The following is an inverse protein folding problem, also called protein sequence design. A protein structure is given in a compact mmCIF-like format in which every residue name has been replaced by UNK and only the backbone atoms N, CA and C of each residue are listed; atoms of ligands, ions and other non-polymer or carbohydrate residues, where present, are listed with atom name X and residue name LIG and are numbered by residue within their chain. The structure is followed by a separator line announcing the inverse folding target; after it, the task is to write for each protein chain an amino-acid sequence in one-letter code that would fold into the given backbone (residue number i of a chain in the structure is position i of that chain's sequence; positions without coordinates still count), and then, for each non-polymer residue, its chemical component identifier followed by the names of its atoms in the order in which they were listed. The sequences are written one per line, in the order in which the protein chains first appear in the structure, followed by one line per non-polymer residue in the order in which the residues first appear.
data_IF_121642615331
#
_entry.id   IF_121642615331
#
_cell.length_a   1.000
_cell.length_b   1.000
_cell.length_c   1.000
_cell.angle_alpha   90.00
_cell.angle_beta   90.00
_cell.angle_gamma   90.00
#
_symmetry.space_group_name_H-M   'P 1'
#
loop_
_entity.id
_entity.type
_entity.pdbx_description
1 polymer ?
#
# COMPACT_ATOMS: atom_id res chain seq x y z
N UNK A 1 6.51 -42.52 12.16
CA UNK A 1 6.46 -41.22 12.82
C UNK A 1 7.56 -40.80 13.13
N UNK A 2 8.45 -40.25 11.68
CA UNK A 2 9.33 -39.34 12.12
C UNK A 2 9.35 -38.31 12.85
N UNK A 3 10.49 -38.37 14.68
CA UNK A 3 10.45 -37.38 15.21
C UNK A 3 11.40 -36.31 14.73
N UNK A 4 10.47 -35.16 14.56
CA UNK A 4 11.50 -34.07 13.86
C UNK A 4 12.30 -33.26 15.06
N UNK A 5 12.43 -33.77 16.53
CA UNK A 5 12.95 -33.28 16.87
C UNK A 5 14.52 -33.71 17.04
N UNK A 6 14.79 -34.64 16.75
CA UNK A 6 16.14 -34.99 16.10
C UNK A 6 17.56 -34.08 15.62
N UNK A 7 16.16 -33.29 15.03
CA UNK A 7 17.51 -32.13 14.12
C UNK A 7 17.27 -30.67 14.70
N UNK A 8 16.42 -30.76 16.50
CA UNK A 8 16.60 -29.54 17.16
C UNK A 8 17.86 -29.55 18.03
N UNK A 9 18.24 -28.64 18.09
CA UNK A 9 19.59 -28.23 19.59
C UNK A 9 19.17 -28.72 20.65
N UNK A 10 19.64 -29.27 21.68
CA UNK A 10 20.05 -28.98 22.69
C UNK A 10 20.47 -27.88 23.28
N UNK A 11 19.79 -27.06 24.51
CA UNK A 11 20.03 -25.70 25.14
C UNK A 11 20.03 -25.93 26.58
N UNK A 12 20.88 -25.62 27.11
CA UNK A 12 21.40 -25.32 28.77
C UNK A 12 19.97 -24.50 29.11
N UNK A 13 19.05 -24.64 30.31
CA UNK A 13 18.53 -23.96 31.46
C UNK A 13 18.89 -22.31 31.05
N UNK A 14 20.06 -22.33 31.29
CA UNK A 14 20.64 -21.02 31.16
C UNK A 14 20.39 -20.00 29.73
N UNK A 15 20.98 -20.76 28.42
CA UNK A 15 20.27 -20.43 27.33
C UNK A 15 18.84 -20.38 26.93
N UNK A 16 17.92 -21.43 27.45
CA UNK A 16 16.60 -21.16 27.22
C UNK A 16 16.13 -20.06 27.57
N UNK A 17 16.30 -19.46 28.97
CA UNK A 17 16.55 -18.10 29.33
C UNK A 17 16.71 -16.69 28.67
N UNK A 18 18.25 -16.81 27.92
CA UNK A 18 18.80 -16.38 27.37
C UNK A 18 17.46 -16.14 25.91
N UNK A 19 17.08 -16.81 25.44
CA UNK A 19 16.09 -17.32 24.17
C UNK A 19 14.77 -16.74 24.28
N UNK A 20 14.09 -16.58 25.41
CA UNK A 20 12.58 -16.02 25.92
C UNK A 20 12.75 -14.81 25.25
N UNK A 21 14.09 -13.90 25.04
CA UNK A 21 13.41 -12.37 25.32
C UNK A 21 13.51 -12.08 23.38
N UNK A 22 13.86 -13.03 22.87
CA UNK A 22 14.32 -12.94 21.03
C UNK A 22 13.46 -14.03 20.52
N UNK A 23 13.02 -15.39 21.08
CA UNK A 23 12.15 -16.06 20.49
C UNK A 23 10.59 -16.57 21.35
N UNK A 24 9.59 -16.84 19.92
CA UNK A 24 8.42 -17.20 20.70
C UNK A 24 8.54 -18.45 21.37
N UNK A 25 9.58 -19.36 20.94
CA UNK A 25 10.03 -21.00 21.65
C UNK A 25 10.80 -21.09 21.28
N UNK A 26 11.76 -22.01 22.48
CA UNK A 26 13.26 -22.46 22.36
C UNK A 26 12.84 -23.71 21.78
N UNK A 27 12.08 -24.39 21.73
CA UNK A 27 11.85 -26.18 21.75
C UNK A 27 11.00 -26.76 20.26
N UNK A 28 10.21 -26.09 19.58
CA UNK A 28 10.17 -25.83 18.18
C UNK A 28 10.49 -25.82 17.00
N UNK A 29 10.22 -26.72 15.96
CA UNK A 29 10.79 -26.17 14.69
C UNK A 29 10.49 -24.79 14.22
N UNK A 30 9.48 -24.44 14.14
CA UNK A 30 8.39 -23.23 14.12
C UNK A 30 8.63 -22.31 15.25
N UNK A 31 8.61 -21.20 14.99
CA UNK A 31 8.92 -20.11 15.91
C UNK A 31 9.22 -18.95 15.10
N UNK A 32 8.63 -17.72 15.72
CA UNK A 32 8.83 -16.12 15.48
C UNK A 32 9.73 -15.22 15.73
N UNK A 33 10.93 -14.88 15.44
CA UNK A 33 11.94 -14.22 15.72
C UNK A 33 11.12 -12.85 16.69
N UNK A 34 11.30 -12.39 17.72
CA UNK A 34 11.20 -11.46 18.56
C UNK A 34 12.03 -10.26 18.87
N UNK A 35 13.28 -10.36 18.53
CA UNK A 35 14.62 -9.96 19.20
C UNK A 35 14.18 -8.18 19.05
N UNK A 36 14.66 -7.67 20.07
CA UNK A 36 14.19 -6.23 20.40
C UNK A 36 14.67 -5.30 19.08
N UNK A 37 15.73 -5.42 18.73
CA UNK A 37 16.30 -5.11 17.67
C UNK A 37 16.58 -5.43 16.02
N UNK A 38 15.88 -4.23 15.55
CA UNK A 38 15.03 -5.02 14.07
C UNK A 38 16.58 -5.04 13.08
N UNK A 39 17.43 -4.81 13.22
CA UNK A 39 18.74 -5.09 12.34
C UNK A 39 19.95 -6.48 12.52
N UNK A 40 19.22 -7.21 14.10
CA UNK A 40 19.66 -8.45 14.76
C UNK A 40 18.38 -9.31 13.66
N UNK A 41 17.59 -8.65 13.52
CA UNK A 41 16.55 -9.93 12.48
C UNK A 41 16.66 -10.47 11.39
N UNK A 42 16.72 -9.13 10.62
CA UNK A 42 17.25 -9.54 9.06
C UNK A 42 19.19 -10.08 9.12
N UNK A 43 19.72 -9.75 9.81
CA UNK A 43 21.42 -10.00 10.05
C UNK A 43 21.05 -11.21 10.37
N UNK A 44 20.67 -11.74 11.32
CA UNK A 44 20.32 -13.48 11.67
C UNK A 44 20.17 -14.13 10.84
N UNK A 45 18.60 -13.46 10.07
CA UNK A 45 18.05 -14.56 9.10
C UNK A 45 19.23 -14.92 7.59
N UNK A 46 19.75 -13.64 7.23
CA UNK A 46 20.91 -13.74 6.62
C UNK A 46 21.92 -14.94 7.11
N UNK A 47 22.39 -14.58 7.99
CA UNK A 47 23.38 -15.49 8.85
C UNK A 47 23.02 -16.98 8.90
N UNK A 48 21.92 -17.32 8.86
CA UNK A 48 21.24 -18.72 9.00
C UNK A 48 20.73 -19.53 7.80
N UNK A 49 21.03 -18.66 7.00
CA UNK A 49 20.60 -19.57 5.73
C UNK A 49 21.93 -19.85 4.87
N UNK A 50 23.16 -19.19 5.34
CA UNK A 50 24.40 -19.51 4.88
C UNK A 50 25.38 -20.59 6.12
N UNK A 51 24.86 -21.07 6.98
CA UNK A 51 25.48 -22.23 8.11
C UNK A 51 24.72 -23.59 8.11
N UNK A 52 25.62 -23.98 8.90
CA UNK A 52 24.63 -25.66 9.35
C UNK A 52 23.83 -25.44 10.93
N UNK A 53 24.27 -24.57 11.55
CA UNK A 53 23.56 -24.29 12.65
C UNK A 53 22.47 -24.00 12.62
N UNK A 54 21.44 -24.21 13.77
CA UNK A 54 20.05 -23.98 13.67
C UNK A 54 19.95 -21.84 14.33
N UNK A 55 19.18 -21.20 14.08
CA UNK A 55 18.90 -19.82 13.92
C UNK A 55 19.05 -19.58 15.94
N UNK A 56 18.66 -20.49 16.56
CA UNK A 56 18.87 -19.81 17.84
C UNK A 56 20.34 -20.34 18.20
N UNK A 57 20.81 -21.25 17.97
CA UNK A 57 22.84 -21.25 18.08
C UNK A 57 23.56 -20.48 17.21
N UNK A 58 23.31 -20.04 16.37
CA UNK A 58 23.72 -18.47 15.80
C UNK A 58 23.63 -17.13 16.69
N UNK A 59 22.56 -17.06 16.77
CA UNK A 59 22.04 -15.83 17.78
C UNK A 59 22.74 -16.06 19.01
N UNK A 60 22.62 -17.18 19.84
CA UNK A 60 23.62 -17.26 20.85
C UNK A 60 25.23 -17.37 20.93
N UNK A 61 25.68 -17.39 19.52
CA UNK A 61 27.04 -17.90 19.36
C UNK A 61 27.50 -16.30 18.81
N UNK A 62 27.03 -15.93 18.31
CA UNK A 62 27.05 -14.56 17.67
C UNK A 62 26.34 -13.18 17.93
N UNK A 63 25.03 -13.40 18.26
CA UNK A 63 24.50 -11.73 18.29
C UNK A 63 24.14 -11.51 19.46
N UNK A 64 24.22 -12.55 20.55
CA UNK A 64 23.72 -12.67 22.19
C UNK A 64 25.18 -12.09 22.70
N UNK A 65 26.73 -12.61 22.12
CA UNK A 65 27.50 -11.89 22.59
C UNK A 65 28.53 -10.59 22.11
N UNK A 66 27.24 -9.52 20.85
CA UNK A 66 28.10 -9.08 20.16
C UNK A 66 26.48 -8.05 19.71
N UNK A 67 26.84 -6.91 21.00
CA UNK A 67 25.13 -5.70 20.64
C UNK A 67 25.25 -5.28 19.33
N UNK A 68 26.65 -5.44 18.65
CA UNK A 68 26.48 -4.44 16.89
C UNK A 68 26.98 -5.50 16.22
N UNK A 69 26.38 -6.82 16.79
CA UNK A 69 26.84 -7.41 15.30
C UNK A 69 25.69 -7.68 13.80
N UNK A 70 24.78 -7.26 14.14
CA UNK A 70 23.54 -6.37 13.22
C UNK A 70 24.28 -5.70 12.26
N UNK A 71 24.53 -4.96 12.84
CA UNK A 71 25.24 -3.02 12.06
C UNK A 71 26.39 -3.56 11.37
N UNK A 72 27.36 -4.05 11.90
CA UNK A 72 28.71 -4.51 11.18
C UNK A 72 28.42 -5.41 10.18
N UNK A 73 27.52 -6.30 10.30
CA UNK A 73 27.05 -7.27 9.45
C UNK A 73 26.31 -6.85 7.75
N UNK A 74 25.68 -5.71 8.49
CA UNK A 74 24.77 -4.78 6.92
C UNK A 74 25.82 -4.05 6.54
N UNK A 75 27.04 -3.23 7.47
CA UNK A 75 27.89 -2.53 6.60
C UNK A 75 28.80 -3.34 5.91
N UNK A 76 29.10 -4.46 6.39
CA UNK A 76 30.05 -5.09 5.16
C UNK A 76 28.93 -5.96 3.92
N UNK A 77 28.10 -6.28 4.45
CA UNK A 77 27.46 -6.67 3.32
C UNK A 77 26.23 -6.37 2.12
N UNK A 78 26.19 -4.39 2.74
CA UNK A 78 25.21 -3.69 1.71
C UNK A 78 26.47 -3.02 0.94
N UNK A 79 27.56 -2.65 1.71
CA UNK A 79 28.53 -2.39 0.90
C UNK A 79 29.64 -3.19 -0.19
N UNK A 80 29.94 -4.32 0.07
CA UNK A 80 30.62 -4.92 -0.72
C UNK A 80 29.94 -6.23 -1.55
N UNK A 81 28.68 -6.38 -1.33
CA UNK A 81 28.72 -7.69 -2.27
C UNK A 81 27.22 -7.20 -2.95
N UNK A 82 26.24 -6.01 -2.88
CA UNK A 82 25.13 -5.57 -3.38
C UNK A 82 24.36 -6.50 -3.35
N UNK A 83 24.18 -7.30 -2.00
CA UNK A 83 22.87 -8.10 -1.63
C UNK A 83 21.59 -7.19 -1.32
N UNK A 84 21.24 -6.36 -1.91
CA UNK A 84 19.70 -5.67 -1.54
C UNK A 84 19.00 -6.50 -0.91
N UNK A 85 19.10 -7.72 -1.62
CA UNK A 85 17.85 -9.02 -1.00
C UNK A 85 17.61 -8.85 0.65
N UNK A 86 18.93 -8.51 1.20
CA UNK A 86 18.87 -8.41 2.72
C UNK A 86 18.54 -7.20 3.31
N UNK A 87 18.72 -6.17 2.83
CA UNK A 87 17.93 -5.01 2.99
C UNK A 87 16.23 -5.08 3.45
N UNK A 88 15.73 -6.01 2.58
CA UNK A 88 14.15 -5.99 3.14
C UNK A 88 13.50 -7.19 4.02
N UNK A 89 14.63 -7.33 5.29
CA UNK A 89 14.38 -8.40 6.40
C UNK A 89 14.45 -6.95 7.57
N UNK A 90 15.28 -5.48 7.17
CA UNK A 90 14.54 -4.58 8.28
C UNK A 90 13.22 -4.00 8.16
N UNK A 91 12.78 -3.81 8.84
CA UNK A 91 11.02 -3.48 8.81
C UNK A 91 11.44 -1.98 10.11
N UNK A 92 10.51 -1.08 9.68
CA UNK A 92 10.30 -0.09 10.28
C UNK A 92 8.80 0.17 9.77
N UNK A 93 8.27 1.55 11.39
CA UNK A 93 6.68 2.37 11.09
C UNK A 93 7.16 3.61 11.25
N UNK A 94 6.80 4.73 10.36
CA UNK A 94 6.25 5.74 10.38
C UNK A 94 5.46 6.36 10.15
N UNK A 95 5.47 7.55 10.95
CA UNK A 95 4.04 8.28 10.39
C UNK A 95 4.82 9.53 10.06
N UNK A 96 3.88 10.51 9.22
CA UNK A 96 4.27 11.59 8.47
C UNK A 96 2.72 12.32 8.03
N UNK A 97 2.70 13.48 9.39
CA UNK A 97 1.79 14.56 9.36
C UNK A 97 1.47 15.64 8.81
N UNK A 98 0.52 16.22 8.30
CA UNK A 98 0.72 17.64 7.90
C UNK A 98 0.70 17.98 6.28
N UNK A 99 0.72 16.94 6.12
CA UNK A 99 1.61 16.85 4.17
C UNK A 99 0.46 17.22 3.59
N UNK A 100 0.77 17.79 2.46
CA UNK A 100 -0.43 17.82 1.28
C UNK A 100 -0.89 16.93 0.54
N UNK A 101 -2.06 16.59 0.30
CA UNK A 101 -2.55 14.85 -0.94
C UNK A 101 -1.65 15.02 -1.82
N UNK A 102 -1.29 15.79 -2.32
CA UNK A 102 -0.29 15.72 -3.51
C UNK A 102 0.98 15.11 -2.98
N UNK A 103 1.64 15.46 -1.73
CA UNK A 103 2.76 14.84 -1.12
C UNK A 103 2.67 12.87 -0.80
N UNK A 104 1.19 13.02 0.05
CA UNK A 104 0.53 11.73 0.37
C UNK A 104 0.86 10.94 -0.84
N UNK A 105 0.16 11.46 -2.17
CA UNK A 105 0.11 10.68 -3.61
C UNK A 105 1.59 10.09 -4.03
N UNK A 106 2.41 11.36 -4.22
CA UNK A 106 4.04 11.13 -4.62
C UNK A 106 4.50 10.01 -3.55
N UNK A 107 4.59 9.96 -2.12
CA UNK A 107 5.16 8.86 -1.35
C UNK A 107 4.23 7.38 -1.53
N UNK A 108 2.89 7.49 -1.40
CA UNK A 108 1.96 6.06 -1.64
C UNK A 108 2.28 5.60 -3.17
N UNK A 109 2.66 6.66 -3.86
CA UNK A 109 3.33 5.46 -5.60
C UNK A 109 3.81 4.62 -4.97
N UNK A 110 4.94 4.67 -4.34
CA UNK A 110 5.91 3.66 -3.70
C UNK A 110 5.64 2.37 -3.28
N UNK A 111 4.97 1.57 -4.00
CA UNK A 111 3.93 -0.05 -3.70
C UNK A 111 4.70 -0.64 -3.08
N UNK A 112 6.26 -1.05 -3.77
CA UNK A 112 6.73 -2.57 -3.44
C UNK A 112 7.59 -2.38 -2.11
N UNK A 113 6.66 -3.31 -1.12
CA UNK A 113 7.65 -3.15 -0.17
C UNK A 113 7.15 -2.14 1.03
N UNK A 114 6.51 -1.38 0.60
CA UNK A 114 5.68 -0.47 1.74
C UNK A 114 3.82 -0.38 1.88
N UNK A 115 3.03 -0.63 3.00
CA UNK A 115 2.14 -0.17 3.24
C UNK A 115 1.60 1.03 3.47
N UNK A 116 0.50 1.60 3.50
CA UNK A 116 0.63 3.16 3.55
C UNK A 116 -1.02 2.95 4.48
N UNK A 117 -1.58 3.73 4.94
CA UNK A 117 -2.65 4.07 6.07
C UNK A 117 -2.88 5.76 6.12
N UNK A 118 -3.33 6.19 4.86
CA UNK A 118 -3.78 7.46 4.97
C UNK A 118 -4.98 7.90 5.41
N UNK A 119 -5.12 9.24 6.22
CA UNK A 119 -6.24 9.66 7.13
C UNK A 119 -7.54 9.48 5.84
N UNK A 120 -8.39 8.97 5.93
CA UNK A 120 -9.36 9.27 5.28
C UNK A 120 -10.55 10.57 4.87
N UNK A 121 -10.76 10.87 3.64
CA UNK A 121 -11.54 11.92 3.31
C UNK A 121 -12.73 11.51 3.53
N UNK A 122 -13.47 10.32 3.22
CA UNK A 122 -14.66 9.46 3.12
C UNK A 122 -15.09 9.00 4.81
N UNK A 123 -14.56 9.31 5.71
CA UNK A 123 -14.85 9.37 7.40
C UNK A 123 -14.34 10.31 7.89
N UNK A 124 -13.61 11.22 7.61
CA UNK A 124 -13.10 12.25 8.53
C UNK A 124 -13.64 13.25 7.88
N UNK A 125 -14.77 14.60 8.28
CA UNK A 125 -14.56 15.80 8.20
C UNK A 125 -13.36 16.67 8.28
N UNK A 126 -13.08 17.40 6.92
CA UNK A 126 -11.78 18.20 7.18
C UNK A 126 -12.38 19.61 7.46
N UNK A 127 -13.13 20.07 7.68
CA UNK A 127 -14.13 21.41 8.19
C UNK A 127 -13.34 22.44 9.51
N UNK A 128 -12.69 21.97 10.14
CA UNK A 128 -11.96 22.07 11.26
C UNK A 128 -10.87 23.24 11.47
N UNK A 129 -10.94 24.56 11.84
CA UNK A 129 -9.81 25.10 11.67
C UNK A 129 -8.98 25.34 12.97
N UNK A 130 -7.80 25.18 12.61
CA UNK A 130 -6.69 25.28 13.62
C UNK A 130 -5.89 26.81 13.76
N UNK A 131 -6.02 27.45 14.40
CA UNK A 131 -5.42 28.70 14.64
C UNK A 131 -5.86 29.72 13.95
N UNK A 132 -7.39 29.70 13.26
CA UNK A 132 -8.18 30.10 12.52
C UNK A 132 -7.61 29.79 11.28
N UNK A 133 -7.46 28.92 10.79
CA UNK A 133 -7.06 29.02 9.44
C UNK A 133 -7.41 27.36 9.13
N UNK A 134 -8.21 27.04 7.86
CA UNK A 134 -7.76 25.54 7.23
C UNK A 134 -6.72 24.76 7.05
N UNK A 135 -6.80 23.97 7.24
CA UNK A 135 -5.68 23.03 6.82
C UNK A 135 -5.10 22.31 5.45
N UNK A 136 -4.42 23.15 4.54
CA UNK A 136 -4.11 23.32 3.75
C UNK A 136 -2.67 24.22 3.52
N UNK A 137 -1.24 23.20 2.53
CA UNK A 137 0.19 23.78 2.40
C UNK A 137 -0.45 25.40 1.91
N UNK A 138 0.36 26.03 2.29
CA UNK A 138 0.92 27.47 1.94
C UNK A 138 1.83 27.07 1.28
N UNK A 139 2.25 26.70 0.54
CA UNK A 139 3.77 26.63 -0.60
C UNK A 139 4.25 27.79 -0.29
N UNK A 140 5.62 28.16 0.06
CA UNK A 140 6.69 29.17 -0.11
C UNK A 140 6.23 30.10 -1.76
N UNK A 141 6.71 28.67 -2.56
CA UNK A 141 7.08 29.12 -4.38
C UNK A 141 5.82 29.95 -4.52
N UNK A 142 4.17 29.68 -4.06
CA UNK A 142 2.83 30.20 -4.55
C UNK A 142 3.09 31.78 -3.16
N UNK A 143 3.14 31.61 -1.77
CA UNK A 143 3.30 32.39 -1.10
C UNK A 143 3.80 34.14 -1.41
N UNK A 144 5.15 33.67 -1.84
CA UNK A 144 5.83 34.85 -2.60
C UNK A 144 5.82 34.94 -3.84
N UNK A 145 4.50 34.62 -4.53
CA UNK A 145 4.24 35.16 -5.99
C UNK A 145 3.30 36.28 -5.84
N UNK A 146 2.93 37.06 -6.90
CA UNK A 146 2.03 37.89 -7.13
C UNK A 146 0.34 37.02 -7.24
N UNK A 147 0.09 35.62 -6.92
CA UNK A 147 -0.89 34.87 -7.08
C UNK A 147 -0.95 33.94 -5.13
N UNK A 148 -0.66 34.83 -4.53
CA UNK A 148 -0.76 34.08 -3.01
C UNK A 148 -1.93 34.66 -2.26
N UNK A 149 -2.59 36.00 -2.74
CA UNK A 149 -3.88 36.03 -2.01
C UNK A 149 -5.21 35.01 -2.38
N UNK A 150 -4.95 35.13 -4.08
CA UNK A 150 -5.88 34.76 -4.87
C UNK A 150 -6.37 32.83 -4.27
N UNK A 151 -4.74 32.81 -4.00
CA UNK A 151 -4.40 31.47 -3.82
C UNK A 151 -5.44 31.01 -1.92
N UNK A 152 -5.21 31.71 -1.69
CA UNK A 152 -5.57 31.51 0.13
C UNK A 152 -7.20 31.48 -0.34
N UNK A 153 -7.40 32.62 -1.13
CA UNK A 153 -8.83 33.16 -1.34
C UNK A 153 -9.72 32.08 -1.50
N UNK A 154 -9.55 31.27 -3.12
CA UNK A 154 -9.60 30.21 -3.55
C UNK A 154 -9.81 29.09 -2.60
N UNK A 155 -9.24 28.37 -2.01
CA UNK A 155 -8.52 27.61 -1.02
C UNK A 155 -9.46 27.62 0.41
N UNK A 156 -9.63 28.84 0.77
CA UNK A 156 -10.47 28.93 1.89
C UNK A 156 -12.46 28.95 0.84
N UNK A 157 -12.22 29.49 0.30
CA UNK A 157 -14.10 29.51 -0.77
C UNK A 157 -14.44 28.26 -0.45
N UNK A 158 -13.21 27.36 -1.33
CA UNK A 158 -13.48 25.51 -1.34
C UNK A 158 -13.77 24.97 0.05
N UNK A 159 -12.52 25.90 1.21
CA UNK A 159 -13.43 24.89 2.20
C UNK A 159 -14.54 25.09 2.78
N UNK A 160 -14.77 26.27 2.97
CA UNK A 160 -16.46 27.09 3.54
C UNK A 160 -17.04 26.15 2.41
N UNK A 161 -17.60 26.24 1.25
CA UNK A 161 -18.49 25.99 0.57
C UNK A 161 -18.65 23.97 0.70
N UNK A 162 -16.85 23.24 1.13
CA UNK A 162 -17.19 21.75 1.28
C UNK A 162 -17.41 21.73 3.10
N UNK A 163 -17.74 22.81 4.12
CA UNK A 163 -17.99 22.23 5.55
C UNK A 163 -19.56 22.83 5.46
N UNK A 164 -20.02 23.89 4.62
CA UNK A 164 -21.04 24.53 4.86
C UNK A 164 -22.11 23.52 4.77
N UNK A 165 -21.67 22.64 3.47
CA UNK A 165 -22.52 21.48 2.44
C UNK A 165 -22.48 20.33 3.62
N UNK A 166 -21.99 19.86 3.75
CA UNK A 166 -21.40 18.47 5.01
C UNK A 166 -23.07 18.73 5.19
N UNK A 167 -23.60 19.13 6.41
CA UNK A 167 -24.80 18.96 7.05
C UNK A 167 -25.93 18.52 5.87
N UNK A 168 -26.43 19.84 4.78
CA UNK A 168 -27.46 20.13 3.77
C UNK A 168 -27.20 18.38 3.38
N UNK A 169 -26.03 17.50 2.90
CA UNK A 169 -26.29 17.19 1.65
C UNK A 169 -25.99 15.44 2.76
N UNK A 170 -26.49 15.73 4.29
CA UNK A 170 -26.27 14.69 4.95
C UNK A 170 -28.39 14.73 4.93
N UNK A 171 -28.81 15.83 5.11
CA UNK A 171 -30.22 15.64 6.03
C UNK A 171 -30.67 14.82 4.29
N UNK A 172 -30.30 15.90 2.79
CA UNK A 172 -30.98 15.35 1.40
C UNK A 172 -30.82 13.79 1.47
N UNK A 173 -29.86 13.43 1.92
CA UNK A 173 -28.96 11.81 1.95
C UNK A 173 -30.03 10.84 2.86
N UNK A 174 -29.82 11.33 4.05
CA UNK A 174 -31.06 10.79 4.64
C UNK A 174 -32.68 10.86 4.44
N UNK A 175 -33.37 11.65 3.67
CA UNK A 175 -34.38 11.56 2.75
C UNK A 175 -34.40 10.94 2.16
N UNK A 176 -33.23 10.93 0.96
CA UNK A 176 -33.39 9.61 -0.21
C UNK A 176 -33.09 8.82 -0.05
N UNK A 177 -32.21 8.59 0.95
CA UNK A 177 -31.73 6.50 1.74
C UNK A 177 -32.39 6.64 3.13
N UNK A 178 -33.81 6.54 3.46
CA UNK A 178 -34.02 6.55 4.71
C UNK A 178 -34.00 5.07 5.88
N UNK A 179 -33.46 4.98 6.58
CA UNK A 179 -32.73 3.69 7.08
C UNK A 179 -34.07 2.24 7.41
N UNK A 180 -34.68 2.65 6.98
CA UNK A 180 -35.71 0.95 6.63
C UNK A 180 -35.48 0.45 5.36
N UNK A 181 -34.50 0.78 4.89
CA UNK A 181 -33.87 0.38 3.60
C UNK A 181 -32.92 -0.63 3.76
N UNK A 182 -32.05 -0.44 5.04
CA UNK A 182 -30.70 -0.85 5.08
C UNK A 182 -31.17 -2.18 5.67
N UNK A 183 -30.03 -3.20 6.25
CA UNK A 183 -30.20 -4.22 6.64
C UNK A 183 -29.31 -4.19 8.17
N UNK A 184 -29.19 -4.93 9.21
CA UNK A 184 -28.50 -4.82 9.93
C UNK A 184 -28.70 -5.74 10.86
N UNK A 185 -27.06 -6.10 11.32
CA UNK A 185 -27.18 -7.65 12.40
C UNK A 185 -28.08 -7.79 13.45
N UNK A 186 -29.09 -8.60 13.68
CA UNK A 186 -29.64 -8.95 14.83
C UNK A 186 -28.75 -9.96 15.75
N UNK A 187 -28.78 -9.54 16.92
CA UNK A 187 -27.48 -10.34 17.84
C UNK A 187 -28.46 -11.53 18.19
N UNK A 188 -29.76 -11.29 18.61
CA UNK A 188 -30.69 -12.97 18.76
C UNK A 188 -30.82 -13.27 17.87
N UNK A 189 -30.83 -13.10 16.93
CA UNK A 189 -31.08 -14.43 15.48
C UNK A 189 -30.27 -14.92 14.65
N UNK A 190 -29.01 -14.04 15.08
CA UNK A 190 -27.37 -14.06 14.37
C UNK A 190 -27.91 -13.74 12.80
N UNK A 191 -28.57 -12.61 12.58
CA UNK A 191 -29.21 -12.44 10.75
C UNK A 191 -29.05 -11.55 10.38
N UNK A 192 -29.27 -11.06 9.26
CA UNK A 192 -29.13 -9.42 8.99
C UNK A 192 -30.78 -9.59 8.57
N UNK A 193 -31.36 -8.51 9.33
CA UNK A 193 -32.77 -8.22 9.30
C UNK A 193 -32.88 -6.64 8.88
N UNK A 194 -34.39 -6.38 8.50
CA UNK A 194 -34.41 -5.06 8.10
C UNK A 194 -34.49 -4.15 9.32
N UNK A 195 -34.50 -2.60 9.51
CA UNK A 195 -34.64 -1.75 10.66
C UNK A 195 -35.65 -1.88 11.49
N UNK A 196 -36.98 -2.06 10.91
CA UNK A 196 -38.16 -2.59 11.61
C UNK A 196 -38.11 -3.68 12.41
N UNK A 197 -37.43 -4.87 11.51
CA UNK A 197 -37.71 -6.07 12.15
C UNK A 197 -36.39 -6.30 13.75
N UNK A 198 -36.25 -5.08 13.52
CA UNK A 198 -35.03 -5.08 15.08
C UNK A 198 -36.05 -4.96 16.92
N UNK A 199 -35.91 -6.03 16.95
CA UNK A 199 -36.07 -5.97 18.71
C UNK A 199 -35.44 -5.63 19.79
N UNK A 200 -34.22 -5.47 19.99
CA UNK A 200 -33.70 -5.02 20.82
C UNK A 200 -33.40 -3.51 20.53
N UNK A 201 -33.41 -2.47 22.31
CA UNK A 201 -33.08 -1.69 21.90
C UNK A 201 -31.31 -1.04 21.50
N UNK A 202 -30.27 -2.38 22.06
CA UNK A 202 -29.11 -2.34 21.71
C UNK A 202 -28.82 -2.43 20.02
N UNK A 203 -29.64 -3.31 19.47
CA UNK A 203 -29.68 -3.34 18.48
C UNK A 203 -29.66 -2.30 16.93
N UNK A 204 -30.97 -1.78 17.53
CA UNK A 204 -31.58 -0.35 17.44
C UNK A 204 -30.82 0.84 17.61
N UNK A 205 -30.39 1.20 19.00
CA UNK A 205 -28.69 2.34 18.73
C UNK A 205 -27.74 2.01 17.86
N UNK A 206 -27.59 0.48 17.74
CA UNK A 206 -26.54 0.23 16.96
C UNK A 206 -26.50 0.77 15.71
N UNK A 207 -28.02 0.08 14.81
CA UNK A 207 -27.95 0.26 13.63
C UNK A 207 -27.98 1.77 13.06
N UNK A 208 -29.28 2.47 14.38
CA UNK A 208 -29.05 4.20 13.75
C UNK A 208 -27.55 4.65 13.73
N UNK A 209 -26.81 4.16 14.75
CA UNK A 209 -25.31 5.08 14.50
C UNK A 209 -24.53 4.54 13.47
N UNK A 210 -24.53 3.10 13.00
CA UNK A 210 -24.36 3.00 11.91
C UNK A 210 -25.12 3.54 10.41
N UNK A 211 -26.33 3.68 10.31
CA UNK A 211 -26.76 4.26 9.86
C UNK A 211 -26.42 5.45 9.89
N UNK A 212 -25.88 6.50 10.74
CA UNK A 212 -25.48 7.82 11.12
C UNK A 212 -23.85 8.20 9.81
N UNK A 213 -23.19 7.27 10.73
CA UNK A 213 -22.43 6.54 9.86
C UNK A 213 -21.60 7.10 8.65
N UNK A 214 -22.63 5.85 8.06
CA UNK A 214 -22.71 5.23 6.51
C UNK A 214 -23.15 6.82 5.68
N UNK A 215 -24.34 7.64 6.00
CA UNK A 215 -24.64 8.78 5.54
C UNK A 215 -23.60 9.81 5.48
N UNK A 216 -22.87 10.00 6.73
CA UNK A 216 -22.33 10.62 6.82
C UNK A 216 -21.20 10.75 5.81
N UNK A 217 -20.71 9.17 5.99
CA UNK A 217 -19.54 8.89 5.12
C UNK A 217 -20.13 9.07 3.64
N UNK A 218 -21.11 8.54 2.78
CA UNK A 218 -21.53 8.92 1.56
C UNK A 218 -21.80 10.74 1.07
N UNK A 219 -21.73 11.39 2.08
CA UNK A 219 -21.93 12.69 1.71
C UNK A 219 -20.46 13.72 2.00
N UNK A 220 -19.40 12.97 2.81
CA UNK A 220 -18.06 13.01 3.08
C UNK A 220 -17.44 12.78 1.05
N UNK A 221 -17.70 11.78 0.94
CA UNK A 221 -17.08 11.19 -0.55
C UNK A 221 -17.68 11.85 -1.94
N UNK A 222 -18.95 12.30 -1.25
CA UNK A 222 -19.35 13.16 -2.55
C UNK A 222 -18.98 14.85 -2.50
N UNK A 223 -19.17 15.47 -1.78
CA UNK A 223 -18.38 16.71 -1.37
C UNK A 223 -16.98 17.01 -1.17
N UNK A 224 -16.35 15.45 -1.30
CA UNK A 224 -14.18 15.75 -1.22
C UNK A 224 -13.56 16.23 -2.32
N UNK A 225 -14.61 16.41 -3.92
CA UNK A 225 -14.38 16.88 -4.89
C UNK A 225 -13.89 18.17 -4.67
N UNK A 226 -14.39 19.19 -3.96
CA UNK A 226 -13.97 20.78 -3.88
C UNK A 226 -13.36 20.89 -2.66
N UNK A 227 -12.39 19.94 -1.99
CA UNK A 227 -11.22 19.84 -0.94
C UNK A 227 -10.18 20.54 -2.27
N UNK A 228 -9.39 21.41 -2.14
CA UNK A 228 -8.09 21.45 -2.90
C UNK A 228 -7.04 20.48 -3.09
N UNK A 229 -6.27 20.07 -3.40
CA UNK A 229 -5.08 19.30 -3.52
C UNK A 229 -3.89 19.69 -2.41
N UNK A 230 -3.96 20.62 -2.07
CA UNK A 230 -3.44 21.46 -0.96
C UNK A 230 -3.61 21.18 0.64
N UNK A 231 -5.03 20.53 0.44
CA UNK A 231 -5.37 19.78 1.56
C UNK A 231 -4.45 19.24 2.71
N UNK A 232 -3.96 18.94 3.59
CA UNK A 232 -3.80 18.49 4.62
C UNK A 232 -4.08 17.30 5.22
N UNK A 233 -3.02 15.79 5.36
CA UNK A 233 -3.76 14.71 5.13
C UNK A 233 -2.67 13.96 6.09
N UNK A 234 -2.53 12.51 6.82
CA UNK A 234 -1.40 12.03 7.24
C UNK A 234 -1.47 10.89 6.67
N UNK A 235 -0.03 10.03 6.96
CA UNK A 235 -0.05 8.77 6.31
C UNK A 235 1.07 8.22 7.21
N UNK A 236 0.01 6.80 7.52
CA UNK A 236 1.71 5.84 8.07
C UNK A 236 1.87 4.89 7.20
N UNK A 237 3.24 4.41 7.08
CA UNK A 237 3.81 4.02 6.28
C UNK A 237 4.49 2.73 7.38
N UNK A 238 4.24 1.35 6.81
CA UNK A 238 5.19 0.27 7.40
C UNK A 238 5.69 -0.51 5.74
N UNK A 239 6.92 -0.62 5.88
CA UNK A 239 7.75 -1.53 5.26
C UNK A 239 9.05 -1.57 5.48
N UNK A 240 9.89 -2.22 4.68
CA UNK A 240 11.17 -2.94 4.58
C UNK A 240 12.52 -1.59 4.18
N UNK A 241 13.69 -2.25 4.71
CA UNK A 241 14.58 -0.76 4.58
C UNK A 241 15.11 -0.28 2.89
N UNK A 242 15.04 -1.73 1.94
CA UNK A 242 15.31 -1.45 0.78
C UNK A 242 13.87 -0.46 0.05
N UNK A 243 12.89 -0.72 0.27
CA UNK A 243 11.41 0.12 -0.42
C UNK A 243 11.60 1.47 0.66
N UNK A 244 12.04 1.69 1.54
CA UNK A 244 12.43 3.35 1.91
C UNK A 244 13.51 3.96 1.62
N UNK A 245 14.57 2.92 1.50
CA UNK A 245 15.89 3.73 0.93
C UNK A 245 15.14 4.08 -0.56
N UNK A 246 14.06 3.25 -1.38
CA UNK A 246 14.00 3.89 -2.30
C UNK A 246 13.28 4.60 -2.73
N UNK A 247 12.29 4.98 -1.53
CA UNK A 247 11.69 5.83 -1.32
C UNK A 247 12.19 6.96 -1.07
N UNK A 248 12.89 7.37 -0.38
CA UNK A 248 14.16 8.34 0.06
C UNK A 248 14.96 8.78 -1.07
N UNK A 249 15.55 7.89 -2.06
CA UNK A 249 15.64 8.62 -3.40
C UNK A 249 15.32 9.30 -4.59
N UNK A 250 13.89 8.71 -3.94
CA UNK A 250 12.77 8.82 -5.13
C UNK A 250 12.52 10.67 -4.29
N UNK A 251 12.28 10.51 -3.78
CA UNK A 251 11.70 12.04 -2.43
C UNK A 251 12.68 12.77 -2.73
N UNK A 252 14.23 12.54 -2.65
CA UNK A 252 15.36 14.01 -2.87
C UNK A 252 15.55 14.31 -4.27
N UNK A 253 15.08 13.15 -5.42
CA UNK A 253 15.09 13.58 -6.90
C UNK A 253 14.08 14.61 -7.16
N UNK A 254 12.82 14.87 -6.42
CA UNK A 254 11.58 15.01 -6.80
C UNK A 254 11.88 17.20 -7.19
N UNK A 255 10.73 17.31 -7.95
CA UNK A 255 11.17 18.97 -8.21
C UNK A 255 10.72 20.05 -7.04
N UNK A 256 9.60 19.29 -6.20
CA UNK A 256 8.85 19.72 -5.57
C UNK A 256 9.24 19.88 -4.08
N UNK A 257 9.41 21.21 -3.59
CA UNK A 257 9.84 21.30 -2.51
C UNK A 257 9.71 21.08 -0.92
N UNK A 258 7.75 20.55 -0.52
CA UNK A 258 7.46 19.75 0.13
C UNK A 258 7.90 18.61 0.31
N UNK A 259 8.17 17.84 -1.14
CA UNK A 259 8.66 16.44 -0.90
C UNK A 259 9.99 16.27 -0.45
N UNK A 260 10.93 17.34 -0.74
CA UNK A 260 12.41 17.19 -0.30
C UNK A 260 12.54 17.17 1.12
N UNK A 261 11.54 18.32 1.50
CA UNK A 261 11.43 18.65 3.11
C UNK A 261 11.20 17.41 3.76
N UNK A 262 10.04 16.97 3.63
CA UNK A 262 9.48 15.15 4.61
C UNK A 262 10.66 14.52 4.01
N UNK A 263 11.43 13.90 2.68
CA UNK A 263 12.45 13.62 2.78
C UNK A 263 13.57 13.58 3.92
N UNK A 264 14.15 14.70 3.91
CA UNK A 264 15.52 14.99 4.90
C UNK A 264 14.21 14.74 6.65
N UNK A 265 13.76 14.95 6.82
CA UNK A 265 12.36 14.56 7.88
C UNK A 265 12.88 12.98 8.06
N UNK A 266 12.09 12.50 7.15
CA UNK A 266 12.23 10.86 7.06
C UNK A 266 13.20 10.01 7.42
N UNK A 267 14.48 11.00 6.72
CA UNK A 267 15.46 10.12 6.62
C UNK A 267 16.19 10.12 8.36
N UNK A 268 16.18 11.47 8.86
CA UNK A 268 16.58 11.84 10.23
C UNK A 268 15.48 10.45 11.23
N UNK A 269 14.47 10.17 10.99
CA UNK A 269 13.22 9.52 11.79
C UNK A 269 14.20 8.07 11.45
N UNK A 270 14.14 7.28 10.20
CA UNK A 270 14.46 6.25 9.50
C UNK A 270 15.97 5.88 10.05
N UNK A 271 16.84 7.30 10.02
CA UNK A 271 18.20 6.32 10.15
C UNK A 271 18.69 7.06 11.74
N UNK A 272 17.59 7.32 12.68
CA UNK A 272 17.68 6.74 14.20
C UNK A 272 16.62 5.05 14.63
N UNK A 273 16.15 4.95 13.71
CA UNK A 273 15.52 3.53 13.74
C UNK A 273 16.24 2.16 13.13
N UNK A 274 16.35 2.81 11.75
CA UNK A 274 17.08 1.53 10.70
C UNK A 274 18.32 1.94 10.09
N UNK A 275 19.61 2.98 10.92
CA UNK A 275 20.79 3.66 10.42
C UNK A 275 21.13 2.94 9.15
N UNK A 276 21.47 1.34 8.91
CA UNK A 276 22.42 0.27 8.02
C UNK A 276 21.12 0.44 7.08
N UNK A 277 20.17 0.74 6.69
CA UNK A 277 18.98 0.47 5.49
C UNK A 277 19.15 1.34 5.07
N UNK A 278 19.13 2.95 5.12
CA UNK A 278 18.70 4.20 4.76
C UNK A 278 19.62 4.84 4.42
N UNK A 279 21.15 5.04 5.01
CA UNK A 279 22.13 5.88 4.85
C UNK A 279 22.85 5.78 3.39
N UNK A 280 22.21 4.90 2.23
CA UNK A 280 22.42 5.04 1.02
C UNK A 280 22.36 6.00 0.31
N UNK A 281 20.59 6.58 0.58
CA UNK A 281 19.56 6.68 -0.02
C UNK A 281 20.22 8.25 -0.52
N UNK A 282 20.79 8.42 0.20
CA UNK A 282 21.68 10.18 -0.04
C UNK A 282 23.38 10.00 -0.51
N UNK A 283 23.99 8.77 -0.24
CA UNK A 283 25.18 8.92 -1.01
C UNK A 283 25.33 9.15 -2.27
N UNK A 284 26.89 9.02 -2.70
CA UNK A 284 27.16 9.36 -3.69
C UNK A 284 26.52 8.69 -4.79
N UNK A 285 26.04 7.30 -4.84
CA UNK A 285 25.52 6.72 -5.81
C UNK A 285 24.00 6.88 -5.52
N UNK A 286 23.48 7.10 -4.55
CA UNK A 286 21.69 7.72 -4.11
C UNK A 286 22.13 8.90 -4.78
N UNK A 287 23.09 9.87 -4.63
CA UNK A 287 22.55 10.97 -5.59
C UNK A 287 22.70 11.42 -7.05
N UNK A 288 23.58 10.11 -7.38
CA UNK A 288 23.69 9.86 -9.06
C UNK A 288 22.51 9.34 -9.17
N UNK A 289 21.57 8.51 -8.54
CA UNK A 289 20.29 7.97 -9.13
C UNK A 289 19.49 9.20 -9.16
N UNK A 290 19.40 10.07 -8.18
CA UNK A 290 18.73 11.38 -8.04
C UNK A 290 18.46 12.13 -9.16
N UNK A 291 20.08 12.58 -9.70
CA UNK A 291 20.19 13.09 -10.81
C UNK A 291 19.89 12.54 -12.16
N UNK A 292 19.90 11.21 -12.02
CA UNK A 292 19.37 10.11 -13.43
C UNK A 292 17.98 10.41 -13.55
N UNK A 293 17.39 10.22 -12.22
CA UNK A 293 15.89 10.49 -12.33
C UNK A 293 15.55 12.03 -12.58
N UNK A 294 15.86 13.04 -12.24
CA UNK A 294 15.45 14.23 -12.60
C UNK A 294 15.95 14.33 -13.85
N UNK A 295 17.27 14.68 -14.72
CA UNK A 295 17.61 14.26 -16.05
C UNK A 295 16.69 13.71 -16.68
N UNK A 296 16.10 12.83 -16.40
CA UNK A 296 15.47 11.61 -17.46
C UNK A 296 14.19 12.20 -17.62
N UNK A 297 13.34 12.91 -16.69
CA UNK A 297 12.05 13.12 -16.49
C UNK A 297 12.62 14.78 -17.30
N UNK A 298 13.26 15.38 -16.80
CA UNK A 298 13.64 16.92 -17.90
C UNK A 298 14.00 16.59 -19.08
N UNK A 299 14.36 15.75 -19.61
CA UNK A 299 14.90 15.21 -21.19
C UNK A 299 13.32 14.59 -21.73
N UNK A 300 12.56 13.99 -20.91
CA UNK A 300 11.35 13.34 -21.67
C UNK A 300 10.24 14.57 -21.62
N UNK A 301 10.44 15.03 -20.80
CA UNK A 301 9.63 16.50 -21.21
C UNK A 301 9.69 17.27 -21.83
N UNK A 302 11.35 17.78 -22.50
CA UNK A 302 11.57 18.33 -23.63
C UNK A 302 10.73 17.72 -24.60
N UNK A 303 10.97 16.40 -24.84
CA UNK A 303 11.30 15.49 -25.97
C UNK A 303 9.47 15.58 -26.26
N UNK A 304 8.78 15.21 -25.04
CA UNK A 304 7.07 15.47 -25.42
C UNK A 304 6.55 16.70 -25.64
N UNK A 305 6.70 17.70 -25.50
CA UNK A 305 6.87 19.08 -26.07
C UNK A 305 6.90 19.00 -27.39
N UNK A 306 7.96 18.53 -27.64
CA UNK A 306 7.83 18.30 -29.43
C UNK A 306 7.11 17.17 -29.93
N UNK A 307 7.59 16.30 -29.52
CA UNK A 307 6.86 14.93 -30.27
C UNK A 307 5.11 15.03 -30.09
N UNK A 308 3.97 15.71 -28.86
CA UNK A 308 2.94 16.11 -29.16
C UNK A 308 2.14 17.17 -29.54
N UNK A 309 3.20 17.95 -30.24
CA UNK A 309 2.79 19.36 -31.18
C UNK A 309 2.08 19.14 -32.02
N UNK A 310 1.87 17.75 -32.61
CA UNK A 310 0.44 17.77 -33.50
C UNK A 310 -0.75 16.96 -32.98
N UNK A 311 -0.48 16.40 -31.27
CA UNK A 311 -1.43 15.99 -30.97
C UNK A 311 -1.80 17.19 -29.56
N UNK A 312 -3.51 17.63 -30.55
CA UNK A 312 -3.95 18.81 -29.62
C UNK A 312 -4.68 17.98 -28.05
N UNK A 313 -5.00 18.64 -27.13
CA UNK A 313 -5.52 18.50 -25.98
C UNK A 313 -7.01 18.10 -26.30
N UNK A 314 -8.10 16.96 -25.94
CA UNK A 314 -9.45 16.68 -25.94
C UNK A 314 -10.09 17.80 -25.15
N UNK A 315 -11.34 18.95 -25.98
CA UNK A 315 -11.97 19.61 -25.10
C UNK A 315 -13.10 18.76 -23.82
N UNK A 316 -13.35 17.49 -24.65
CA UNK A 316 -13.89 17.14 -23.78
C UNK A 316 -13.89 15.56 -24.02
N UNK A 317 -12.32 14.63 -23.27
CA UNK A 317 -12.16 13.46 -23.09
C UNK A 317 -13.28 12.28 -22.25
N UNK A 318 -12.61 11.51 -22.93
CA UNK A 318 -13.86 10.44 -22.45
C UNK A 318 -13.31 10.16 -20.98
N UNK A 319 -14.13 9.94 -19.86
CA UNK A 319 -13.58 9.94 -18.37
C UNK A 319 -13.03 8.40 -18.59
N UNK A 320 -13.40 7.42 -19.12
CA UNK A 320 -13.40 6.09 -18.92
C UNK A 320 -13.19 5.21 -20.37
N UNK A 321 -11.74 4.73 -20.99
CA UNK A 321 -11.49 4.19 -22.21
C UNK A 321 -10.59 3.03 -21.91
N UNK A 322 -11.34 1.76 -22.26
CA UNK A 322 -10.57 0.61 -22.93
C UNK A 322 -10.06 0.33 -23.59
N UNK A 323 -8.24 0.84 -23.37
CA UNK A 323 -7.47 0.85 -24.39
C UNK A 323 -6.77 -0.34 -25.08
N UNK A 324 -6.87 -1.52 -24.35
CA UNK A 324 -5.98 -2.43 -24.82
C UNK A 324 -6.77 -3.55 -23.24
N UNK A 325 -6.76 -4.59 -24.38
CA UNK A 325 -7.63 -6.01 -23.57
C UNK A 325 -7.52 -7.63 -24.75
N UNK A 326 -6.94 -8.04 -24.11
CA UNK A 326 -6.97 -9.37 -24.93
C UNK A 326 -8.15 -9.59 -25.58
N UNK A 327 -7.95 -10.18 -26.80
CA UNK A 327 -9.30 -11.19 -27.33
C UNK A 327 -9.02 -12.37 -26.38
N UNK A 328 -10.66 -12.26 -26.65
CA UNK A 328 -11.44 -13.66 -25.77
C UNK A 328 -11.05 -14.94 -25.99
N UNK A 329 -11.04 -15.22 -26.95
CA UNK A 329 -10.32 -16.79 -27.05
C UNK A 329 -8.73 -16.91 -26.37
N UNK A 330 -7.75 -15.52 -26.78
CA UNK A 330 -6.51 -15.67 -26.77
C UNK A 330 -6.47 -15.79 -24.63
N UNK A 331 -7.61 -14.66 -24.20
CA UNK A 331 -7.60 -14.82 -22.60
C UNK A 331 -8.03 -16.06 -22.06
N UNK A 332 -9.38 -16.99 -22.76
CA UNK A 332 -9.58 -18.18 -22.47
C UNK A 332 -8.54 -19.25 -22.39
N UNK A 333 -7.66 -19.63 -23.15
CA UNK A 333 -6.57 -20.24 -23.48
C UNK A 333 -5.21 -20.07 -22.25
N UNK A 334 -5.11 -18.69 -22.53
CA UNK A 334 -4.45 -18.14 -21.16
C UNK A 334 -4.82 -18.83 -19.88
N UNK A 335 -6.06 -18.49 -19.22
CA UNK A 335 -6.53 -18.83 -18.35
C UNK A 335 -6.33 -20.19 -17.67
N UNK A 336 -7.12 -20.73 -19.17
CA UNK A 336 -7.44 -22.52 -19.16
C UNK A 336 -5.88 -23.23 -18.72
N UNK A 337 -4.93 -22.52 -19.44
CA UNK A 337 -4.02 -23.11 -19.83
C UNK A 337 -2.80 -23.02 -17.99
N UNK A 338 -3.03 -21.64 -17.67
CA UNK A 338 -2.67 -21.58 -16.00
C UNK A 338 -3.25 -22.74 -15.11
N UNK A 339 -4.83 -22.55 -15.20
CA UNK A 339 -5.56 -23.42 -14.38
C UNK A 339 -4.70 -24.88 -14.38
N UNK A 340 -4.52 -25.77 -15.79
CA UNK A 340 -4.07 -27.12 -16.41
C UNK A 340 -2.97 -26.98 -15.45
N UNK A 341 -1.79 -25.62 -16.20
CA UNK A 341 -0.43 -25.74 -15.40
C UNK A 341 -0.03 -25.91 -14.17
N UNK A 342 -1.04 -25.33 -12.97
CA UNK A 342 -0.90 -25.79 -11.55
C UNK A 342 -0.86 -27.27 -11.06
N UNK A 343 -1.73 -27.75 -12.37
CA UNK A 343 -1.75 -29.37 -12.02
C UNK A 343 -1.09 -30.58 -13.08
N UNK A 344 0.20 -29.91 -13.84
CA UNK A 344 0.99 -30.26 -14.48
C UNK A 344 1.78 -31.04 -13.77
N UNK A 345 2.00 -32.72 -14.80
CA UNK A 345 2.94 -33.51 -13.95
C UNK A 345 4.36 -33.59 -14.57
N UNK A 346 4.38 -32.30 -14.86
CA UNK A 346 5.93 -32.26 -15.96
C UNK A 346 5.52 -31.78 -17.29
N UNK A 347 4.36 -31.88 -17.49
CA UNK A 347 4.28 -31.05 -18.94
C UNK A 347 4.43 -29.58 -19.02
N UNK A 348 5.04 -29.07 -20.46
CA UNK A 348 5.48 -27.83 -19.69
C UNK A 348 4.20 -26.93 -20.15
N UNK A 349 4.23 -25.81 -19.67
CA UNK A 349 3.33 -24.57 -20.19
C UNK A 349 2.89 -24.34 -21.58
N UNK A 350 3.82 -24.44 -22.53
CA UNK A 350 4.16 -24.24 -23.92
C UNK A 350 2.83 -25.79 -24.14
N UNK A 351 3.47 -26.56 -24.47
CA UNK A 351 2.50 -28.34 -24.44
C UNK A 351 1.30 -27.88 -24.41
N UNK A 352 0.81 -27.60 -23.04
CA UNK A 352 -0.69 -27.08 -22.19
C UNK A 352 -1.18 -25.95 -23.34
N UNK A 353 -0.46 -24.95 -23.60
CA UNK A 353 -1.35 -23.85 -23.96
C UNK A 353 -1.67 -24.25 -25.26
N UNK A 354 -0.53 -25.16 -26.31
CA UNK A 354 -0.91 -25.62 -27.51
C UNK A 354 -2.35 -26.56 -27.58
N UNK A 355 -1.94 -27.61 -26.61
CA UNK A 355 -3.36 -28.30 -26.21
C UNK A 355 -4.80 -27.24 -26.30
N UNK A 356 -4.64 -26.43 -25.31
CA UNK A 356 -5.70 -25.44 -25.01
C UNK A 356 -6.27 -24.68 -25.85
N UNK A 357 -5.13 -24.81 -27.01
CA UNK A 357 -5.58 -24.06 -28.39
C UNK A 357 -6.74 -24.85 -29.14
N UNK A 358 -6.30 -26.13 -28.91
CA UNK A 358 -7.29 -26.75 -30.06
C UNK A 358 -8.18 -26.94 -29.37
N UNK A 359 -8.20 -27.43 -27.92
CA UNK A 359 -10.07 -27.36 -27.28
C UNK A 359 -11.22 -26.47 -27.85
N UNK A 360 -12.29 -27.44 -27.80
CA UNK A 360 -13.60 -26.78 -28.18
C UNK A 360 -13.50 -25.46 -26.95
N UNK A 361 -14.35 -24.82 -27.60
CA UNK A 361 -14.80 -23.18 -26.89
C UNK A 361 -15.16 -24.17 -24.98
N UNK A 362 -16.46 -24.58 -25.39
CA UNK A 362 -17.11 -25.42 -24.09
C UNK A 362 -16.30 -25.89 -23.38
N UNK A 363 -15.29 -27.03 -23.51
CA UNK A 363 -13.97 -27.36 -22.90
C UNK A 363 -13.11 -26.92 -21.68
N UNK A 364 -12.30 -25.74 -22.88
CA UNK A 364 -12.48 -24.12 -22.05
C UNK A 364 -12.71 -23.65 -20.75
N UNK A 365 -14.23 -23.61 -21.31
CA UNK A 365 -15.32 -23.05 -20.16
C UNK A 365 -15.37 -23.96 -18.87
N UNK A 366 -15.54 -24.91 -19.05
CA UNK A 366 -15.24 -26.06 -18.02
C UNK A 366 -14.56 -26.11 -17.11
N UNK A 367 -13.52 -26.03 -17.67
CA UNK A 367 -11.87 -26.06 -17.09
C UNK A 367 -11.65 -24.42 -16.03
N UNK A 368 -12.29 -23.55 -16.46
CA UNK A 368 -12.69 -21.99 -16.00
C UNK A 368 -13.61 -22.16 -14.81
N UNK A 369 -14.89 -22.84 -15.73
CA UNK A 369 -15.70 -23.44 -14.35
C UNK A 369 -15.49 -23.85 -13.16
N UNK A 370 -14.61 -24.82 -13.07
CA UNK A 370 -14.14 -26.00 -12.39
C UNK A 370 -13.12 -24.70 -10.80
N UNK A 371 -12.20 -24.01 -11.73
CA UNK A 371 -11.96 -23.11 -10.85
C UNK A 371 -12.72 -22.26 -9.93
N UNK A 372 -13.86 -21.68 -10.53
CA UNK A 372 -14.65 -20.80 -9.87
C UNK A 372 -16.09 -21.42 -9.06
N UNK A 373 -16.33 -22.77 -9.51
CA UNK A 373 -17.44 -23.04 -8.75
C UNK A 373 -17.56 -23.19 -7.73
N UNK A 374 -17.16 -23.00 -6.72
CA UNK A 374 -17.25 -23.08 -5.08
C UNK A 374 -17.11 -21.53 -4.77
N UNK A 375 -16.97 -20.96 -5.44
CA UNK A 375 -16.96 -19.44 -4.86
C UNK A 375 -18.88 -18.71 -4.52
N UNK A 376 -18.61 -18.69 -3.27
CA UNK A 376 -19.74 -18.38 -2.48
C UNK A 376 -19.86 -16.90 -2.14
N UNK A 377 -19.03 -16.37 -2.14
CA UNK A 377 -18.55 -14.80 -1.82
C UNK A 377 -17.74 -14.01 -2.39
N UNK A 378 -17.52 -13.05 -2.12
CA UNK A 378 -16.22 -11.99 -2.49
C UNK A 378 -14.97 -12.01 -2.32
N UNK A 379 -15.40 -12.64 -0.82
CA UNK A 379 -13.72 -12.93 -0.43
C UNK A 379 -12.96 -14.23 -1.45
N UNK A 380 -13.70 -15.09 -1.52
CA UNK A 380 -13.08 -16.10 -2.45
C UNK A 380 -12.70 -15.46 -3.70
N UNK A 381 -11.58 -14.98 -3.86
CA UNK A 381 -11.07 -14.72 -5.22
C UNK A 381 -10.64 -15.71 -6.19
N UNK A 382 -10.64 -14.93 -7.36
CA UNK A 382 -9.98 -16.59 -7.82
C UNK A 382 -8.45 -16.39 -7.98
N UNK A 383 -8.01 -17.91 -8.12
CA UNK A 383 -6.70 -17.59 -7.89
C UNK A 383 -5.72 -17.52 -9.13
N UNK A 384 -4.51 -17.33 -8.91
CA UNK A 384 -3.56 -16.93 -9.86
C UNK A 384 -3.73 -17.09 -11.47
N UNK A 385 -4.31 -17.73 -12.19
CA UNK A 385 -4.47 -18.30 -13.07
C UNK A 385 -5.09 -17.35 -13.78
N UNK A 386 -5.87 -16.27 -13.49
CA UNK A 386 -7.01 -15.42 -13.36
C UNK A 386 -5.74 -13.86 -13.74
N UNK A 387 -4.73 -14.01 -12.89
CA UNK A 387 -3.70 -12.72 -13.04
C UNK A 387 -2.97 -12.83 -14.33
N UNK A 388 -3.19 -14.13 -15.26
CA UNK A 388 -2.39 -13.91 -16.72
C UNK A 388 -3.00 -12.90 -17.94
N UNK A 389 -3.88 -12.60 -17.61
CA UNK A 389 -5.02 -11.66 -18.20
C UNK A 389 -5.22 -10.11 -18.10
N UNK A 390 -4.78 -9.05 -18.78
CA UNK A 390 -4.42 -7.44 -18.48
C UNK A 390 -5.49 -7.06 -19.35
N UNK A 391 -6.16 -6.17 -18.71
CA UNK A 391 -7.03 -4.78 -19.10
C UNK A 391 -6.24 -3.43 -18.83
N UNK A 392 -6.10 -2.53 -19.95
CA UNK A 392 -5.45 -1.50 -20.13
C UNK A 392 -6.61 -0.19 -19.81
N UNK A 393 -6.85 -0.20 -18.52
CA UNK A 393 -8.01 1.49 -18.74
C UNK A 393 -7.37 2.72 -18.69
N UNK A 394 -7.91 3.60 -19.77
CA UNK A 394 -7.23 5.25 -19.81
C UNK A 394 -8.48 5.69 -18.77
N UNK A 395 -7.86 6.39 -17.30
CA UNK A 395 -9.45 7.61 -16.39
C UNK A 395 -8.43 8.99 -16.44
N UNK A 396 -9.81 9.44 -17.46
CA UNK A 396 -9.82 11.14 -17.24
C UNK A 396 -10.62 11.50 -15.95
N UNK A 397 -10.13 11.76 -14.54
CA UNK A 397 -10.94 12.02 -13.40
C UNK A 397 -10.45 12.73 -12.99
N UNK A 398 -11.01 13.25 -11.55
CA UNK A 398 -10.82 14.21 -10.62
C UNK A 398 -9.59 13.55 -9.91
N UNK A 399 -9.08 14.82 -9.00
CA UNK A 399 -8.11 14.21 -7.82
C UNK A 399 -8.69 13.10 -6.73
N UNK A 400 -10.14 14.06 -6.29
CA UNK A 400 -10.20 12.46 -5.51
C UNK A 400 -10.74 11.40 -5.93
N UNK A 401 -10.80 10.77 -7.46
CA UNK A 401 -11.32 9.65 -7.70
C UNK A 401 -9.67 8.96 -8.10
N UNK A 402 -8.51 9.78 -8.43
CA UNK A 402 -7.04 8.97 -8.36
C UNK A 402 -7.08 8.57 -6.93
N UNK A 403 -7.22 9.70 -5.89
CA UNK A 403 -6.84 9.07 -4.49
C UNK A 403 -7.59 7.37 -4.49
N UNK A 404 -8.59 7.63 -4.70
CA UNK A 404 -9.46 6.41 -4.02
C UNK A 404 -9.22 4.99 -5.02
N UNK A 405 -8.84 5.04 -6.06
CA UNK A 405 -8.03 3.96 -7.28
C UNK A 405 -6.50 3.85 -6.62
N UNK A 406 -6.13 4.82 -6.01
CA UNK A 406 -4.41 4.51 -5.81
C UNK A 406 -4.83 3.29 -4.11
N UNK A 407 -5.54 3.98 -3.95
CA UNK A 407 -5.72 2.84 -2.40
C UNK A 407 -6.43 1.73 -2.81
N UNK A 408 -6.64 0.62 -3.70
CA UNK A 408 -6.52 -0.10 -4.70
C UNK A 408 -5.88 -1.11 -5.12
N UNK A 409 -4.70 -0.54 -5.30
CA UNK A 409 -4.16 -1.17 -6.52
C UNK A 409 -3.18 -1.81 -5.48
N UNK A 410 -2.79 -3.58 -5.86
CA UNK A 410 -2.11 -4.71 -5.51
C UNK A 410 -0.68 -4.32 -6.52
#
# INVERSE_FOLDING_TARGET
MFDSRVFLDSFTEEEKVELKGHFSNADKAVFAIITPKQVDRGALMSRYSRTDKTMRRVFLDEFAKNASRGEEFYRRVLLEYGDDSVAELGEAQVAVEGISNVAAKKIEDRRIGLSYLEKSSRYVAFDQKVGGYYRYVREESIMTSPHADRYVEACDHSFDTYSKSIQRLQSFLKEREPIERFIFFESASQREVKFDQLKSDKDIKSAERIYDVTIKAKALDLLRGLLPASTMTNVGITGNGRAFEYLLTMMYGSKLREIRLIADQLFAELNAVIPSFVRRANDRYGQALQKYFSETESRVNRLAKSCLSDVPPEDSPELVRLLDFEDNFQAEVKVASAILYEQARGQSLHAITNYVKSMPTQERHQVMRAYTDFRTNRRHRPGRAFEMVDYTFELFTNFGMFRDLHRHRI
#
